data_IF_872257033557
#
_entry.id   IF_872257033557
#
_cell.length_a   1.000
_cell.length_b   1.000
_cell.length_c   1.000
_cell.angle_alpha   90.00
_cell.angle_beta   90.00
_cell.angle_gamma   90.00
#
_symmetry.space_group_name_H-M   'P 1'
#
loop_
_entity.id
_entity.type
_entity.pdbx_description
1 polymer ?
#
# COMPACT_ATOMS: atom_id res chain seq x y z
N UNK A 1 -33.56 -62.63 3.09
CA UNK A 1 -33.26 -61.29 4.71
C UNK A 1 -31.75 -60.54 4.42
N UNK A 2 -30.94 -61.36 3.87
CA UNK A 2 -29.67 -60.61 4.20
C UNK A 2 -29.26 -59.71 3.32
N UNK A 3 -29.83 -59.76 2.20
CA UNK A 3 -29.99 -58.45 0.86
C UNK A 3 -30.78 -57.03 1.40
N UNK A 4 -31.61 -57.31 2.57
CA UNK A 4 -32.45 -56.18 3.11
C UNK A 4 -31.74 -55.28 3.92
N UNK A 5 -30.47 -55.94 4.53
CA UNK A 5 -29.72 -55.29 6.01
C UNK A 5 -28.47 -54.73 5.51
N UNK A 6 -28.12 -54.73 4.20
CA UNK A 6 -26.85 -54.29 3.29
C UNK A 6 -27.61 -53.05 3.06
N UNK A 7 -28.73 -52.86 2.16
CA UNK A 7 -29.23 -51.88 1.41
C UNK A 7 -29.32 -50.65 3.03
N UNK A 8 -30.02 -50.83 3.91
CA UNK A 8 -30.61 -50.91 5.10
C UNK A 8 -28.96 -50.06 5.72
N UNK A 9 -27.85 -50.42 5.66
CA UNK A 9 -26.45 -50.10 6.27
C UNK A 9 -25.81 -49.34 4.96
N UNK A 10 -25.99 -49.31 4.08
CA UNK A 10 -25.65 -48.54 3.17
C UNK A 10 -26.23 -47.33 2.98
N UNK A 11 -27.68 -47.16 2.87
CA UNK A 11 -28.82 -45.59 3.68
C UNK A 11 -28.19 -45.54 4.88
N UNK A 12 -27.79 -45.73 5.74
CA UNK A 12 -27.51 -45.00 7.38
C UNK A 12 -25.88 -44.56 6.79
N UNK A 13 -24.91 -44.99 6.30
CA UNK A 13 -24.21 -45.13 5.62
C UNK A 13 -24.16 -43.96 5.09
N UNK A 14 -24.80 -43.94 4.37
CA UNK A 14 -25.14 -42.69 3.17
C UNK A 14 -25.15 -41.33 4.18
N UNK A 15 -26.57 -41.24 4.87
CA UNK A 15 -27.26 -40.45 5.34
C UNK A 15 -25.97 -39.58 6.88
N UNK A 16 -25.03 -40.48 7.25
CA UNK A 16 -23.81 -39.70 8.18
C UNK A 16 -23.10 -39.66 7.62
N UNK A 17 -22.41 -39.45 6.18
CA UNK A 17 -21.90 -38.68 5.62
C UNK A 17 -22.39 -37.40 5.13
N UNK A 18 -23.50 -37.57 4.64
CA UNK A 18 -24.73 -36.13 4.06
C UNK A 18 -24.08 -35.00 5.04
N UNK A 19 -24.64 -35.45 6.56
CA UNK A 19 -24.68 -34.50 7.49
C UNK A 19 -23.34 -33.95 8.18
N UNK A 20 -22.12 -34.56 7.82
CA UNK A 20 -21.02 -34.38 7.98
C UNK A 20 -20.17 -33.32 7.19
N UNK A 21 -20.93 -33.84 5.88
CA UNK A 21 -20.48 -32.63 4.98
C UNK A 21 -21.25 -30.71 4.90
N UNK A 22 -22.91 -31.12 5.45
CA UNK A 22 -23.60 -30.01 5.87
C UNK A 22 -22.79 -29.22 6.93
N UNK A 23 -22.63 -30.02 7.96
CA UNK A 23 -22.20 -29.16 9.19
C UNK A 23 -20.88 -28.62 9.11
N UNK A 24 -19.67 -29.59 7.84
CA UNK A 24 -18.65 -28.60 7.49
C UNK A 24 -18.91 -27.63 6.99
N UNK A 25 -19.68 -27.60 5.97
CA UNK A 25 -20.08 -26.36 5.04
C UNK A 25 -20.74 -25.20 5.71
N UNK A 26 -21.49 -25.60 6.61
CA UNK A 26 -22.24 -24.71 8.00
C UNK A 26 -20.85 -23.96 8.79
N UNK A 27 -20.07 -24.63 9.06
CA UNK A 27 -18.70 -24.56 9.78
C UNK A 27 -17.98 -23.68 9.09
N UNK A 28 -17.73 -23.95 7.86
CA UNK A 28 -16.69 -22.76 6.93
C UNK A 28 -17.63 -21.62 6.39
N UNK A 29 -18.78 -21.81 6.82
CA UNK A 29 -19.74 -20.52 5.98
C UNK A 29 -19.56 -20.07 7.58
N UNK A 30 -19.53 -19.96 8.54
CA UNK A 30 -19.54 -19.45 9.88
C UNK A 30 -18.07 -19.00 9.85
N UNK A 31 -17.37 -19.45 9.63
CA UNK A 31 -16.00 -18.71 9.44
C UNK A 31 -15.44 -17.82 8.52
N UNK A 32 -16.01 -17.87 7.08
CA UNK A 32 -16.49 -16.70 6.21
C UNK A 32 -17.04 -15.35 6.88
N UNK A 33 -18.49 -15.58 7.73
CA UNK A 33 -18.92 -14.56 7.91
C UNK A 33 -18.04 -13.95 9.39
N UNK A 34 -17.57 -15.14 10.28
CA UNK A 34 -16.56 -13.79 10.84
C UNK A 34 -15.41 -13.26 10.56
N UNK A 35 -14.96 -13.90 9.51
CA UNK A 35 -13.78 -13.25 8.53
C UNK A 35 -14.07 -11.54 7.90
N UNK A 36 -15.09 -11.80 7.76
CA UNK A 36 -16.39 -10.35 7.10
C UNK A 36 -16.19 -9.51 8.56
N UNK A 37 -16.81 -9.64 9.44
CA UNK A 37 -16.73 -9.18 10.75
C UNK A 37 -15.74 -8.78 10.81
N UNK A 38 -14.67 -9.35 11.07
CA UNK A 38 -12.92 -8.93 10.95
C UNK A 38 -12.13 -7.83 9.91
N UNK A 39 -12.98 -8.17 8.67
CA UNK A 39 -12.52 -7.11 7.69
C UNK A 39 -13.27 -6.02 7.50
N UNK A 40 -14.39 -5.90 8.13
CA UNK A 40 -15.48 -4.62 8.38
C UNK A 40 -14.38 -3.87 9.05
N UNK A 41 -14.21 -4.63 10.03
CA UNK A 41 -13.87 -3.92 11.98
C UNK A 41 -12.47 -3.15 11.33
N UNK A 42 -11.55 -4.16 10.88
CA UNK A 42 -10.41 -3.76 9.91
C UNK A 42 -9.92 -2.30 9.00
N UNK A 43 -11.25 -2.34 8.31
CA UNK A 43 -11.66 -0.91 7.62
C UNK A 43 -11.88 0.25 8.06
N UNK A 44 -12.67 0.07 8.71
CA UNK A 44 -12.82 1.16 9.87
C UNK A 44 -12.20 1.61 10.36
N UNK A 45 -10.85 1.21 11.23
CA UNK A 45 -9.98 1.54 11.73
C UNK A 45 -8.54 2.68 10.39
N UNK A 46 -8.69 1.54 9.30
CA UNK A 46 -7.69 2.26 8.18
C UNK A 46 -8.65 3.26 7.81
N UNK A 47 -9.92 3.63 7.86
CA UNK A 47 -10.36 4.77 7.31
C UNK A 47 -10.73 5.38 8.28
N UNK A 48 -10.38 5.52 9.58
CA UNK A 48 -10.12 6.41 10.44
C UNK A 48 -8.94 7.00 10.59
N UNK A 49 -7.57 5.79 10.62
CA UNK A 49 -6.62 6.57 10.53
C UNK A 49 -5.89 7.06 9.56
N UNK A 50 -6.44 7.27 8.16
CA UNK A 50 -6.87 7.84 7.02
C UNK A 50 -7.18 9.21 6.99
N UNK A 51 -8.55 9.32 7.52
CA UNK A 51 -8.92 10.66 8.21
C UNK A 51 -8.37 11.20 8.97
N UNK A 52 -7.26 10.73 9.91
CA UNK A 52 -6.52 11.39 10.53
C UNK A 52 -5.25 11.75 10.19
N UNK A 53 -4.94 11.26 9.15
CA UNK A 53 -3.51 11.20 7.98
C UNK A 53 -4.09 12.84 7.78
N UNK A 54 -5.10 13.05 6.79
CA UNK A 54 -5.71 13.97 6.22
C UNK A 54 -5.88 15.08 6.98
N UNK A 55 -6.79 14.97 7.85
CA UNK A 55 -6.80 16.47 9.16
C UNK A 55 -5.55 17.09 9.43
N UNK A 56 -4.03 15.97 9.53
CA UNK A 56 -2.79 16.98 10.02
C UNK A 56 -2.07 16.94 8.18
N UNK A 57 -2.52 16.71 7.80
CA UNK A 57 -2.17 17.49 6.12
C UNK A 57 -2.76 18.65 6.07
N UNK A 58 -4.04 18.59 6.02
CA UNK A 58 -5.27 19.99 6.09
C UNK A 58 -4.48 20.93 7.32
N UNK A 59 -3.98 20.93 8.44
CA UNK A 59 -3.37 21.62 9.56
C UNK A 59 -1.90 22.32 8.88
N UNK A 60 -1.77 22.08 8.55
CA UNK A 60 -0.11 21.84 8.09
C UNK A 60 0.00 22.98 7.30
N UNK A 61 -1.34 22.61 6.22
CA UNK A 61 -1.70 23.42 4.57
C UNK A 61 -2.11 24.90 5.38
N UNK A 62 -2.73 24.69 6.14
CA UNK A 62 -3.19 26.21 6.87
C UNK A 62 -2.58 26.97 7.31
N UNK A 63 -1.66 26.21 8.38
CA UNK A 63 -0.54 27.33 9.13
C UNK A 63 0.37 27.44 8.24
N UNK A 64 0.57 27.26 7.03
CA UNK A 64 2.02 27.79 6.18
C UNK A 64 0.91 28.81 5.29
N UNK A 65 -0.51 28.60 4.78
CA UNK A 65 -0.85 29.58 4.19
C UNK A 65 -1.28 30.53 5.01
N UNK A 66 -1.15 30.33 6.11
CA UNK A 66 -1.25 31.67 6.84
C UNK A 66 0.05 32.64 7.62
N UNK A 67 0.94 31.84 7.31
CA UNK A 67 2.37 32.38 7.28
C UNK A 67 2.97 32.95 6.02
N UNK A 68 2.61 32.78 4.98
CA UNK A 68 3.12 33.01 3.41
C UNK A 68 1.97 34.53 3.15
N UNK A 69 0.49 34.16 3.38
CA UNK A 69 -0.06 35.51 3.57
C UNK A 69 0.18 36.73 4.21
N UNK A 70 0.87 36.54 5.61
CA UNK A 70 1.35 37.43 6.39
C UNK A 70 2.84 37.95 6.19
N UNK A 71 3.76 36.45 5.36
CA UNK A 71 4.91 37.39 4.62
C UNK A 71 4.34 38.48 3.17
N UNK A 72 3.41 38.08 2.67
CA UNK A 72 2.70 38.78 1.33
C UNK A 72 3.36 40.49 1.51
N UNK A 73 4.13 40.81 0.81
CA UNK A 73 4.61 42.51 0.64
C UNK A 73 5.16 43.02 1.84
N UNK A 74 6.04 41.89 2.86
CA UNK A 74 6.12 42.26 3.81
C UNK A 74 7.58 41.39 4.22
N UNK A 75 8.22 40.81 2.85
CA UNK A 75 9.29 39.76 2.73
C UNK A 75 10.54 39.94 3.58
N UNK A 76 10.70 41.13 3.83
CA UNK A 76 12.37 41.33 4.24
C UNK A 76 11.86 41.69 5.72
N UNK A 77 11.10 42.78 5.92
CA UNK A 77 10.58 42.92 7.28
C UNK A 77 10.24 41.77 8.03
N UNK A 78 9.60 40.23 7.49
CA UNK A 78 9.62 38.90 8.04
C UNK A 78 10.26 37.77 8.14
N UNK A 79 11.71 37.92 7.21
CA UNK A 79 12.22 37.53 7.38
C UNK A 79 13.72 38.28 8.82
N UNK A 80 13.35 39.49 8.75
CA UNK A 80 14.56 39.96 9.35
C UNK A 80 14.07 39.91 10.88
N UNK A 81 12.36 39.04 11.26
CA UNK A 81 12.28 38.51 12.73
C UNK A 81 12.98 36.99 12.98
N UNK A 82 14.01 37.51 13.72
CA UNK A 82 14.54 35.91 13.62
C UNK A 82 14.01 34.69 14.48
N UNK A 83 12.53 34.86 15.10
CA UNK A 83 11.15 34.05 14.99
C UNK A 83 10.56 33.23 13.92
N UNK A 84 10.33 33.96 13.44
CA UNK A 84 9.91 33.69 12.24
C UNK A 84 10.75 33.06 10.46
N UNK A 85 12.35 33.61 10.69
CA UNK A 85 13.46 32.80 10.33
C UNK A 85 13.65 31.35 10.44
N UNK A 86 14.05 31.17 12.12
CA UNK A 86 13.73 30.24 13.03
C UNK A 86 12.50 29.20 12.53
N UNK A 87 11.52 29.85 12.52
CA UNK A 87 10.17 28.78 11.84
C UNK A 87 10.38 27.87 10.27
N UNK A 88 11.08 29.15 9.53
CA UNK A 88 10.63 28.89 8.21
C UNK A 88 11.73 28.01 8.21
N UNK A 89 13.44 27.63 8.54
CA UNK A 89 14.11 26.93 8.61
C UNK A 89 13.37 25.30 9.16
N UNK A 90 12.48 25.81 10.12
CA UNK A 90 12.03 24.32 11.13
C UNK A 90 11.09 23.75 10.35
N UNK A 91 10.50 24.67 9.46
CA UNK A 91 9.11 23.85 8.41
C UNK A 91 10.32 23.12 7.81
N UNK A 92 11.19 23.72 6.66
CA UNK A 92 11.71 23.20 5.56
C UNK A 92 12.91 21.73 6.09
N UNK A 93 13.16 21.46 7.17
CA UNK A 93 14.53 20.63 7.61
C UNK A 93 13.36 19.52 8.96
N UNK A 94 12.49 19.83 9.00
CA UNK A 94 11.76 18.82 10.12
C UNK A 94 10.32 18.51 10.13
N UNK A 95 9.93 19.35 9.65
CA UNK A 95 8.31 19.66 9.51
C UNK A 95 7.73 18.89 8.32
N UNK A 96 8.19 19.12 7.30
CA UNK A 96 7.90 18.58 5.86
C UNK A 96 8.48 16.87 5.75
N UNK A 97 9.31 16.38 6.71
CA UNK A 97 9.42 15.23 6.47
C UNK A 97 8.16 14.03 6.82
N UNK A 98 7.67 14.27 7.73
CA UNK A 98 6.82 13.25 7.93
C UNK A 98 5.11 13.60 6.58
N UNK A 99 5.17 14.75 6.38
CA UNK A 99 4.72 14.81 4.83
C UNK A 99 5.25 14.45 3.48
N UNK A 100 6.35 14.72 3.30
CA UNK A 100 7.19 13.95 2.61
C UNK A 100 7.16 11.93 2.72
N UNK A 101 6.84 11.83 3.57
CA UNK A 101 6.64 10.23 3.62
C UNK A 101 5.15 10.06 2.94
N UNK A 102 4.18 10.57 3.69
CA UNK A 102 2.54 10.65 3.65
C UNK A 102 2.06 10.52 2.17
N UNK A 103 2.92 11.86 1.41
CA UNK A 103 2.61 12.18 -0.06
C UNK A 103 3.01 10.56 -1.19
N UNK A 104 4.26 10.07 -1.13
CA UNK A 104 4.67 8.85 -1.76
C UNK A 104 4.14 7.75 -1.41
N UNK A 105 3.01 7.58 0.08
CA UNK A 105 2.64 6.68 0.47
C UNK A 105 1.10 6.83 0.02
N UNK A 106 0.34 7.60 -0.41
CA UNK A 106 -1.17 7.98 -0.54
C UNK A 106 -1.01 8.06 -2.48
N UNK A 107 0.25 8.39 -3.02
CA UNK A 107 0.56 8.08 -4.54
C UNK A 107 0.66 6.59 -4.80
N UNK A 108 1.87 5.96 -3.89
CA UNK A 108 1.94 4.63 -4.61
C UNK A 108 0.54 3.85 -3.74
N UNK A 109 -0.17 3.63 -3.00
CA UNK A 109 -1.32 3.25 -2.84
C UNK A 109 -2.76 3.17 -4.00
N UNK A 110 -2.74 4.65 -4.45
CA UNK A 110 -3.07 4.56 -5.93
C UNK A 110 -2.75 4.34 -7.04
N UNK A 111 -2.13 4.27 -7.04
CA UNK A 111 -1.19 3.50 -8.28
C UNK A 111 -1.01 2.01 -7.95
N UNK A 112 -1.30 1.16 -6.85
CA UNK A 112 -1.06 -0.42 -6.68
C UNK A 112 -2.97 -0.38 -6.95
N UNK A 113 -3.99 0.65 -6.55
CA UNK A 113 -5.42 -0.01 -6.66
C UNK A 113 -5.28 0.10 -8.07
N UNK A 114 -5.07 1.68 -9.20
CA UNK A 114 -4.76 1.43 -10.26
C UNK A 114 -4.32 0.28 -11.07
N UNK A 115 -3.52 -0.21 -10.28
CA UNK A 115 -2.70 -1.91 -10.49
C UNK A 115 -3.99 -2.65 -10.70
N UNK A 116 -4.26 -2.96 -9.79
CA UNK A 116 -5.50 -3.82 -9.18
C UNK A 116 -6.97 -3.43 -10.36
N UNK A 117 -6.99 -2.47 -10.46
CA UNK A 117 -8.61 -2.03 -11.13
C UNK A 117 -8.69 -2.33 -12.58
N UNK A 118 -7.32 -2.16 -12.98
CA UNK A 118 -7.02 -2.29 -14.79
C UNK A 118 -6.33 -3.08 -15.10
N UNK A 119 -5.93 -4.29 -14.09
CA UNK A 119 -4.78 -5.39 -14.57
C UNK A 119 -3.77 -5.06 -15.46
N UNK A 120 -2.78 -3.98 -14.65
CA UNK A 120 -1.64 -3.28 -14.76
C UNK A 120 -0.37 -4.15 -14.35
N UNK A 121 0.44 -3.89 -15.34
CA UNK A 121 1.91 -4.91 -14.50
C UNK A 121 3.00 -3.80 -14.13
N UNK A 122 3.08 -4.32 -13.19
CA UNK A 122 4.46 -3.21 -12.96
C UNK A 122 5.46 -2.65 -14.19
N UNK A 123 5.69 -3.53 -14.80
CA UNK A 123 6.28 -3.39 -16.16
C UNK A 123 6.35 -2.11 -16.97
N UNK A 124 4.89 -2.30 -16.89
CA UNK A 124 3.88 -1.09 -17.80
C UNK A 124 3.97 -0.05 -17.28
N UNK A 125 3.63 0.14 -15.77
CA UNK A 125 3.89 1.38 -15.54
C UNK A 125 4.86 2.26 -15.12
N UNK A 126 6.01 1.04 -14.63
CA UNK A 126 7.24 1.62 -14.61
C UNK A 126 8.09 2.01 -15.94
N UNK A 127 7.64 1.87 -17.18
CA UNK A 127 8.36 2.12 -18.32
C UNK A 127 7.14 2.87 -19.05
N UNK A 128 6.52 3.54 -18.37
CA UNK A 128 4.79 4.42 -18.73
C UNK A 128 4.36 4.31 -20.02
N UNK A 129 4.28 2.80 -19.88
CA UNK A 129 2.67 2.47 -21.21
C UNK A 129 2.04 2.25 -20.66
N UNK A 130 0.86 3.14 -19.97
CA UNK A 130 -0.20 2.68 -19.20
C UNK A 130 -1.40 2.81 -20.31
N UNK A 131 -1.24 3.59 -21.11
CA UNK A 131 -2.81 3.75 -22.39
C UNK A 131 -1.76 3.63 -23.64
N UNK A 132 -1.95 3.19 -24.54
CA UNK A 132 -1.32 2.49 -26.17
C UNK A 132 -0.99 3.51 -26.31
N UNK A 133 -1.34 5.03 -26.43
CA UNK A 133 -1.13 6.40 -26.97
C UNK A 133 -0.43 7.23 -26.22
N UNK A 134 0.16 7.19 -25.19
CA UNK A 134 0.22 8.21 -24.37
C UNK A 134 1.36 7.60 -23.45
N UNK A 135 3.09 8.16 -23.64
CA UNK A 135 3.94 7.86 -23.05
C UNK A 135 3.96 8.32 -21.62
N UNK A 136 3.98 7.60 -21.01
CA UNK A 136 4.07 8.99 -19.49
C UNK A 136 5.76 8.80 -18.96
N UNK A 137 6.01 9.12 -17.83
CA UNK A 137 7.36 9.21 -17.31
C UNK A 137 7.62 7.88 -16.89
N UNK A 138 8.75 7.95 -17.21
CA UNK A 138 9.40 6.27 -17.10
C UNK A 138 9.98 6.33 -15.29
N UNK A 139 9.54 5.65 -14.90
CA UNK A 139 10.18 5.27 -13.23
C UNK A 139 11.74 4.87 -13.20
N UNK A 140 12.29 5.35 -12.54
CA UNK A 140 13.51 5.03 -12.11
C UNK A 140 13.27 4.10 -10.78
N UNK A 141 14.68 3.59 -10.89
CA UNK A 141 15.06 2.29 -9.56
C UNK A 141 14.54 2.77 -8.38
N UNK A 142 14.77 3.41 -8.02
CA UNK A 142 14.25 4.32 -6.57
C UNK A 142 13.37 4.40 -6.56
N UNK A 143 12.25 5.08 -7.58
CA UNK A 143 11.32 5.18 -7.50
C UNK A 143 9.82 4.25 -7.46
N UNK A 144 10.30 2.96 -8.24
CA UNK A 144 10.27 1.62 -8.11
C UNK A 144 10.26 0.81 -6.26
N UNK A 145 11.64 0.93 -6.16
CA UNK A 145 11.69 0.79 -4.89
C UNK A 145 10.74 1.26 -3.69
N UNK A 146 10.75 2.74 -3.77
CA UNK A 146 9.92 3.38 -2.65
C UNK A 146 8.48 3.38 -2.76
N UNK A 147 8.08 2.32 -3.92
CA UNK A 147 6.41 2.10 -4.00
C UNK A 147 6.80 0.50 -3.42
N UNK A 148 7.59 -0.51 -3.55
CA UNK A 148 7.59 -1.97 -2.87
C UNK A 148 7.71 -1.31 -1.15
N UNK A 149 8.41 -0.43 -0.76
CA UNK A 149 8.35 -0.35 0.40
C UNK A 149 6.97 -0.18 1.27
N UNK A 150 6.41 0.48 0.49
CA UNK A 150 4.95 1.01 1.08
C UNK A 150 4.39 0.30 1.08
N UNK A 151 4.18 -0.95 0.05
CA UNK A 151 3.53 -2.31 -0.47
C UNK A 151 3.77 -2.65 1.26
N UNK A 152 5.33 -3.22 1.34
CA UNK A 152 5.63 -4.03 2.37
C UNK A 152 5.35 -3.36 3.83
N UNK A 153 4.66 -1.89 3.64
CA UNK A 153 4.82 -1.44 4.79
C UNK A 153 3.24 -1.61 5.03
N UNK A 154 2.70 -1.80 4.17
CA UNK A 154 1.18 -2.36 4.31
C UNK A 154 0.59 -4.09 4.34
N UNK A 155 1.78 -4.88 4.28
CA UNK A 155 1.63 -5.94 4.46
C UNK A 155 1.20 -6.67 3.51
N UNK A 156 1.14 -6.07 2.36
CA UNK A 156 0.54 -6.30 0.96
C UNK A 156 2.09 -6.91 0.05
N UNK A 157 2.43 -8.42 0.65
CA UNK A 157 3.79 -9.00 0.15
C UNK A 157 3.25 -9.24 -1.45
N UNK A 158 2.28 -8.87 -1.99
CA UNK A 158 2.28 -9.15 -3.28
C UNK A 158 2.85 -8.22 -4.32
N UNK A 159 2.36 -7.09 -3.88
CA UNK A 159 2.50 -5.80 -4.34
C UNK A 159 3.84 -5.09 -4.39
N UNK A 160 4.12 -5.57 -3.23
CA UNK A 160 5.78 -5.64 -2.50
C UNK A 160 6.86 -6.13 -3.32
N UNK A 161 6.49 -7.94 -3.68
CA UNK A 161 7.38 -8.28 -4.20
C UNK A 161 7.49 -8.14 -5.96
N UNK A 162 6.45 -7.49 -6.27
CA UNK A 162 6.24 -7.58 -7.80
C UNK A 162 7.25 -6.04 -7.85
N UNK A 163 7.15 -4.87 -7.22
CA UNK A 163 7.31 -3.73 -7.12
C UNK A 163 9.23 -3.67 -7.09
N UNK A 164 9.57 -4.61 -6.36
CA UNK A 164 10.94 -4.51 -5.88
C UNK A 164 11.63 -5.88 -7.20
N UNK A 165 11.07 -6.71 -7.56
CA UNK A 165 11.25 -7.27 -8.82
C UNK A 165 11.65 -6.36 -9.71
N UNK A 166 10.75 -5.67 -9.94
CA UNK A 166 10.33 -4.66 -11.25
C UNK A 166 12.08 -3.15 -10.78
N UNK A 167 12.50 -3.41 -9.69
CA UNK A 167 12.90 -2.29 -9.01
C UNK A 167 14.71 -3.02 -9.44
N UNK A 168 14.76 -4.05 -9.18
CA UNK A 168 15.96 -4.94 -9.11
C UNK A 168 16.47 -4.86 -10.76
N UNK A 169 15.17 -5.05 -11.74
CA UNK A 169 15.42 -4.92 -13.30
C UNK A 169 15.74 -3.92 -13.93
N UNK A 170 15.26 -2.64 -13.10
CA UNK A 170 15.93 -1.50 -13.62
C UNK A 170 17.46 -1.23 -12.76
N UNK A 171 17.79 -1.75 -12.04
CA UNK A 171 18.75 -1.27 -11.26
C UNK A 171 19.93 -1.90 -12.17
N UNK A 172 19.80 -3.49 -12.41
CA UNK A 172 20.59 -4.24 -13.88
C UNK A 172 20.64 -3.12 -14.69
N UNK A 173 19.66 -2.38 -15.16
CA UNK A 173 19.83 -1.84 -16.36
C UNK A 173 20.37 -0.16 -16.72
N UNK A 174 20.46 0.79 -15.43
CA UNK A 174 20.97 1.76 -14.84
C UNK A 174 22.27 2.06 -14.31
N UNK A 175 23.04 1.35 -15.41
CA UNK A 175 24.72 0.80 -14.68
C UNK A 175 25.20 2.52 -14.05
N UNK A 176 25.06 3.35 -14.27
CA UNK A 176 25.64 4.72 -14.02
C UNK A 176 25.32 5.47 -13.29
N UNK A 177 24.15 5.65 -12.57
CA UNK A 177 23.22 6.67 -11.34
C UNK A 177 23.18 5.66 -10.70
N UNK A 178 23.23 4.41 -9.41
CA UNK A 178 22.93 4.21 -8.93
C UNK A 178 22.14 5.03 -7.52
N UNK A 179 21.19 5.30 -7.36
CA UNK A 179 20.74 6.06 -6.36
C UNK A 179 20.01 5.27 -4.69
N UNK A 180 19.90 3.87 -5.48
CA UNK A 180 19.66 2.92 -4.15
C UNK A 180 20.66 1.59 -4.38
N UNK A 181 20.97 1.73 -2.88
CA UNK A 181 21.97 0.22 -2.71
C UNK A 181 21.25 -1.57 -3.46
N UNK A 182 21.47 -2.30 -3.99
CA UNK A 182 21.13 -3.47 -4.14
C UNK A 182 20.99 -4.25 -3.19
N UNK A 183 21.53 -4.04 -2.01
CA UNK A 183 21.63 -4.68 -0.50
C UNK A 183 20.33 -4.32 -0.33
N UNK A 184 19.71 -3.07 -0.04
CA UNK A 184 18.49 -2.54 0.32
C UNK A 184 17.24 -3.60 -0.32
N UNK A 185 17.47 -3.61 -1.81
CA UNK A 185 16.10 -3.83 -2.49
C UNK A 185 16.53 -5.47 -2.00
N UNK A 186 17.38 -6.29 -1.98
CA UNK A 186 17.43 -8.17 -1.61
C UNK A 186 16.57 -8.15 -0.50
N UNK A 187 17.20 -7.29 0.83
CA UNK A 187 16.58 -7.54 1.99
C UNK A 187 15.18 -7.61 2.08
N UNK A 188 14.47 -6.42 1.45
CA UNK A 188 13.11 -6.46 1.21
C UNK A 188 12.25 -7.39 0.47
N UNK A 189 13.22 -8.09 -0.82
CA UNK A 189 12.45 -8.96 -1.30
C UNK A 189 12.83 -10.93 -0.64
N UNK A 190 13.74 -11.17 0.56
CA UNK A 190 13.89 -11.78 1.20
C UNK A 190 12.37 -11.69 2.19
N UNK A 191 12.20 -10.61 2.55
CA UNK A 191 11.07 -10.50 3.78
C UNK A 191 9.70 -10.84 2.94
N UNK A 192 9.45 -10.70 2.03
CA UNK A 192 8.40 -10.64 1.47
C UNK A 192 8.33 -11.92 0.65
N UNK A 193 8.96 -12.83 0.15
CA UNK A 193 9.18 -14.46 0.10
C UNK A 193 9.05 -15.42 1.00
N UNK A 194 9.58 -14.69 2.09
CA UNK A 194 9.23 -15.45 3.65
C UNK A 194 7.77 -15.37 4.18
N UNK A 195 7.09 -14.64 3.93
CA UNK A 195 5.72 -14.27 4.52
C UNK A 195 4.78 -14.85 3.60
#
# INVERSE_FOLDING_TARGET
MTSMWILMFFIILTSTIIQGDLFSSSTHLIQLLNTEVELAKKLEVYLKDEYDRLAQVEKFLNIIKSEIQQAQGKEESYISNPINSYLLVKHLTTEWNPIEKILPTGCAIGIMRLQDTYALTTHQIANGNISGNLKSKILSARECFDLGSVANMKDDFYHALMWMQEALDKLDNEVNNTTVDRIDVLDYLSFATYK
#
